data_IF_646405926709
#
_entry.id   IF_646405926709
#
_cell.length_a   1.000
_cell.length_b   1.000
_cell.length_c   1.000
_cell.angle_alpha   90.00
_cell.angle_beta   90.00
_cell.angle_gamma   90.00
#
_symmetry.space_group_name_H-M   'P 1'
#
loop_
_entity.id
_entity.type
_entity.pdbx_description
1 polymer ?
#
# COMPACT_ATOMS: atom_id res chain seq x y z
N UNK A 1 -19.15 -24.92 -13.06
CA UNK A 1 -19.31 -23.45 -13.05
C UNK A 1 -19.09 -22.90 -11.55
N UNK A 2 -17.58 -22.18 -11.76
CA UNK A 2 -16.72 -21.84 -10.66
C UNK A 2 -17.82 -20.47 -9.67
N UNK A 3 -18.13 -21.15 -8.66
CA UNK A 3 -18.81 -19.78 -7.91
C UNK A 3 -17.83 -18.98 -7.58
N UNK A 4 -17.88 -17.50 -8.05
CA UNK A 4 -17.47 -16.29 -8.03
C UNK A 4 -17.71 -16.72 -6.28
N UNK A 5 -17.48 -16.60 -5.65
CA UNK A 5 -17.27 -15.92 -4.12
C UNK A 5 -16.93 -14.54 -4.11
N UNK A 6 -18.42 -13.97 -4.22
CA UNK A 6 -18.04 -12.21 -4.14
C UNK A 6 -18.26 -12.91 -2.44
N UNK A 7 -16.75 -12.47 -2.37
CA UNK A 7 -15.99 -12.00 -0.88
C UNK A 7 -16.27 -10.44 -1.25
N UNK A 8 -16.87 -9.75 -0.11
CA UNK A 8 -17.95 -8.27 -0.43
C UNK A 8 -16.19 -7.81 -0.83
N UNK A 9 -16.14 -6.77 -1.72
CA UNK A 9 -14.94 -6.18 -1.82
C UNK A 9 -14.15 -5.32 -0.91
N UNK A 10 -13.28 -6.12 -0.01
CA UNK A 10 -12.86 -4.81 1.01
C UNK A 10 -13.06 -3.71 1.17
N UNK A 11 -13.87 -3.40 2.11
CA UNK A 11 -14.06 -1.29 2.12
C UNK A 11 -12.46 -0.89 2.22
N UNK A 12 -12.08 -0.40 1.62
CA UNK A 12 -10.57 0.82 1.59
C UNK A 12 -11.14 1.49 2.93
N UNK A 13 -10.24 1.09 3.91
CA UNK A 13 -10.14 1.83 5.58
C UNK A 13 -9.93 3.40 4.68
N UNK A 14 -10.40 4.42 5.32
CA UNK A 14 -9.99 5.70 5.46
C UNK A 14 -8.94 5.77 6.40
N UNK A 15 -7.52 6.77 6.18
CA UNK A 15 -7.01 7.17 7.04
C UNK A 15 -7.44 7.84 7.95
N UNK A 16 -7.00 7.62 9.61
CA UNK A 16 -7.71 8.50 10.09
C UNK A 16 -6.73 9.28 11.59
N UNK A 17 -5.39 8.88 11.02
CA UNK A 17 -4.42 9.45 12.03
C UNK A 17 -3.80 8.03 12.96
N UNK A 18 -4.65 6.90 13.29
CA UNK A 18 -3.94 5.89 13.47
C UNK A 18 -3.26 4.42 12.66
N UNK A 19 -1.86 5.01 12.70
CA UNK A 19 -1.50 4.39 11.67
C UNK A 19 -1.23 2.59 12.27
N UNK A 20 -1.44 2.80 12.80
CA UNK A 20 -0.81 0.88 13.44
C UNK A 20 -2.05 0.23 13.04
N UNK A 21 -3.57 1.08 13.20
CA UNK A 21 -4.97 0.13 13.24
C UNK A 21 -4.67 0.09 11.54
N UNK A 22 -4.95 1.21 10.49
CA UNK A 22 -4.52 1.46 9.07
C UNK A 22 -3.97 0.48 8.20
N UNK A 23 -2.46 0.16 8.74
CA UNK A 23 -1.27 -0.48 8.46
C UNK A 23 -1.64 -1.99 8.57
N UNK A 24 -2.60 -2.33 9.66
CA UNK A 24 -2.84 -3.68 10.21
C UNK A 24 -3.98 -3.87 8.32
N UNK A 25 -5.08 -3.32 8.66
CA UNK A 25 -6.13 -3.45 7.43
C UNK A 25 -5.43 -3.50 5.70
N UNK A 26 -4.50 -2.55 5.72
CA UNK A 26 -3.90 -2.50 4.52
C UNK A 26 -2.69 -3.39 4.52
N UNK A 27 -2.20 -4.04 5.18
CA UNK A 27 -1.63 -5.12 5.13
C UNK A 27 -1.98 -6.43 4.97
N UNK A 28 -3.39 -6.62 5.55
CA UNK A 28 -4.16 -7.50 4.96
C UNK A 28 -4.75 -7.53 3.97
N UNK A 29 -5.46 -6.33 3.38
CA UNK A 29 -5.91 -6.15 2.45
C UNK A 29 -4.38 -6.65 1.09
N UNK A 30 -3.82 -6.22 0.88
CA UNK A 30 -2.29 -6.41 -0.06
C UNK A 30 -1.82 -7.75 -0.02
N UNK A 31 -1.47 -8.53 1.33
CA UNK A 31 -1.28 -9.63 1.45
C UNK A 31 -2.28 -10.75 0.31
N UNK A 32 -3.80 -10.52 0.94
CA UNK A 32 -4.82 -11.21 0.33
C UNK A 32 -4.72 -10.79 -1.00
N UNK A 33 -4.26 -10.36 -1.82
CA UNK A 33 -4.02 -10.28 -3.28
C UNK A 33 -2.61 -10.56 -3.70
N UNK A 34 -1.99 -10.60 -2.64
CA UNK A 34 -0.45 -11.17 -3.20
C UNK A 34 0.18 -9.85 -3.65
N UNK A 35 0.02 -8.70 -3.18
CA UNK A 35 0.60 -7.50 -3.76
C UNK A 35 1.51 -6.92 -2.39
N UNK A 36 2.19 -7.48 -1.38
CA UNK A 36 2.80 -7.07 -0.16
C UNK A 36 3.85 -7.11 -0.54
N UNK A 37 5.02 -7.51 -1.63
CA UNK A 37 6.19 -7.49 -2.22
C UNK A 37 5.99 -6.06 -2.86
N UNK A 38 5.29 -5.19 -3.36
CA UNK A 38 5.41 -3.89 -3.92
C UNK A 38 5.83 -3.19 -2.92
N UNK A 39 5.30 -2.91 -1.47
CA UNK A 39 5.56 -2.49 -0.16
C UNK A 39 6.74 -3.11 0.44
N UNK A 40 7.22 -4.12 0.49
CA UNK A 40 8.31 -4.58 0.91
C UNK A 40 9.98 -4.22 0.25
N UNK A 41 9.48 -5.12 -1.26
CA UNK A 41 10.90 -4.50 -2.38
C UNK A 41 10.33 -3.45 -3.07
N UNK A 42 9.23 -3.73 -3.78
CA UNK A 42 9.20 -2.34 -4.31
C UNK A 42 8.85 -3.01 -5.55
N UNK A 43 8.62 -1.83 -6.86
CA UNK A 43 8.51 -2.31 -8.38
C UNK A 43 9.52 -2.98 -8.77
N UNK A 44 9.67 -4.27 -9.70
CA UNK A 44 10.37 -4.88 -10.30
C UNK A 44 10.76 -4.08 -11.66
N UNK A 45 12.10 -4.15 -11.88
CA UNK A 45 12.28 -3.18 -13.25
C UNK A 45 13.29 -4.48 -13.84
N UNK A 46 13.03 -4.20 -15.69
CA UNK A 46 13.38 -5.15 -16.62
C UNK A 46 15.02 -4.62 -16.34
N UNK A 47 15.96 -5.31 -16.44
CA UNK A 47 17.32 -5.17 -17.00
C UNK A 47 17.32 -4.33 -18.15
N UNK A 48 18.38 -3.64 -18.99
CA UNK A 48 18.46 -3.57 -20.42
C UNK A 48 18.67 -4.53 -21.12
N UNK A 49 19.23 -5.79 -20.98
CA UNK A 49 18.99 -7.14 -22.05
C UNK A 49 18.23 -7.83 -22.19
N UNK A 50 16.91 -7.09 -21.06
CA UNK A 50 15.54 -8.32 -20.67
C UNK A 50 15.33 -9.52 -21.57
N UNK A 51 15.10 -10.62 -20.96
CA UNK A 51 14.42 -11.63 -21.77
C UNK A 51 13.17 -11.28 -21.64
N UNK A 52 12.18 -12.12 -23.18
CA UNK A 52 10.96 -11.74 -23.18
C UNK A 52 9.71 -12.01 -21.63
N UNK A 53 10.46 -12.96 -21.17
CA UNK A 53 9.61 -13.80 -19.90
C UNK A 53 10.38 -12.57 -18.40
N UNK A 54 11.43 -11.92 -18.39
CA UNK A 54 11.92 -10.68 -17.58
C UNK A 54 11.19 -9.71 -17.66
N UNK A 55 10.90 -9.26 -18.83
CA UNK A 55 10.12 -7.82 -19.60
C UNK A 55 8.34 -8.02 -19.31
N UNK A 56 8.03 -9.32 -19.29
CA UNK A 56 6.82 -9.80 -19.26
C UNK A 56 6.24 -9.94 -17.59
N UNK A 57 7.52 -9.77 -17.01
CA UNK A 57 7.43 -9.93 -15.43
C UNK A 57 7.38 -8.33 -14.59
N UNK A 58 7.96 -7.70 -15.70
CA UNK A 58 8.35 -6.68 -14.93
C UNK A 58 6.91 -5.62 -15.29
N UNK A 59 6.37 -5.46 -16.65
CA UNK A 59 4.99 -5.17 -16.80
C UNK A 59 4.04 -5.87 -15.80
N UNK A 60 3.70 -6.76 -15.55
CA UNK A 60 2.76 -7.11 -14.12
C UNK A 60 3.04 -6.37 -13.19
N UNK A 61 4.46 -6.59 -12.99
CA UNK A 61 4.97 -5.83 -11.48
C UNK A 61 4.38 -4.57 -11.28
N UNK A 62 4.81 -3.91 -12.84
CA UNK A 62 4.09 -2.23 -13.01
C UNK A 62 2.70 -2.33 -12.74
N UNK A 63 1.92 -3.00 -13.37
CA UNK A 63 0.38 -2.89 -13.45
C UNK A 63 -0.14 -3.47 -11.82
N UNK A 64 0.42 -4.16 -11.25
CA UNK A 64 0.34 -4.36 -9.84
C UNK A 64 0.65 -3.09 -8.90
N UNK A 65 1.61 -2.56 -8.97
CA UNK A 65 2.23 -1.73 -8.75
C UNK A 65 0.73 -0.21 -8.59
N UNK A 66 0.19 0.00 -10.22
CA UNK A 66 -0.20 1.12 -9.83
C UNK A 66 -1.66 0.66 -9.64
N UNK A 67 -1.94 -0.62 -9.20
CA UNK A 67 -3.56 -0.88 -8.53
C UNK A 67 -3.34 -1.02 -6.66
N UNK A 68 -2.06 -1.30 -6.58
CA UNK A 68 -1.90 -0.97 -5.07
C UNK A 68 -1.29 0.91 -4.67
N UNK A 69 -1.08 1.14 -5.42
CA UNK A 69 -1.37 2.83 -5.68
C UNK A 69 -2.14 3.52 -5.34
N UNK A 70 -3.70 2.83 -6.27
CA UNK A 70 -4.50 2.98 -6.26
C UNK A 70 -5.52 3.02 -4.75
N UNK A 71 -4.98 2.22 -4.48
CA UNK A 71 -5.59 1.93 -2.83
C UNK A 71 -5.11 2.63 -2.09
N UNK A 72 -4.06 2.71 -2.04
CA UNK A 72 -3.26 3.68 -0.80
C UNK A 72 -4.17 5.64 -1.20
N UNK A 73 -4.10 5.35 -2.34
CA UNK A 73 -4.73 6.79 -2.84
C UNK A 73 -6.45 7.14 -2.45
N UNK A 74 -6.89 5.56 -2.43
CA UNK A 74 -8.20 5.88 -2.17
C UNK A 74 -8.31 5.65 -0.18
N UNK A 75 -7.41 5.36 0.40
CA UNK A 75 -7.40 5.33 1.67
C UNK A 75 -7.24 6.59 2.29
N UNK A 76 -6.12 7.42 1.47
CA UNK A 76 -6.06 8.50 2.40
C UNK A 76 -6.33 9.92 1.77
N UNK A 77 -6.49 11.21 2.35
CA UNK A 77 -7.46 11.93 2.10
C UNK A 77 -5.83 12.99 1.05
N UNK A 78 -6.57 13.96 0.37
CA UNK A 78 -5.90 14.94 -0.40
C UNK A 78 -4.85 15.85 0.45
N UNK A 79 -4.93 16.16 1.46
CA UNK A 79 -4.14 16.58 2.54
C UNK A 79 -2.96 15.65 3.13
N UNK A 80 -3.13 14.71 3.00
CA UNK A 80 -2.68 13.82 3.19
C UNK A 80 -0.99 13.26 2.19
N UNK A 81 -2.02 13.32 0.83
CA UNK A 81 -1.39 12.83 -0.40
C UNK A 81 -0.39 13.97 -0.64
N UNK A 82 -0.66 15.38 0.03
CA UNK A 82 -0.05 16.62 -0.36
C UNK A 82 1.72 16.92 0.24
N UNK A 83 0.85 15.97 1.59
CA UNK A 83 2.27 16.38 2.66
C UNK A 83 3.25 15.26 2.45
N UNK A 84 3.14 14.33 1.56
CA UNK A 84 4.21 12.77 0.55
C UNK A 84 5.02 13.77 -0.51
N UNK A 85 6.27 13.94 -0.07
CA UNK A 85 7.26 14.89 -1.03
C UNK A 85 7.07 13.90 -1.96
N UNK A 86 7.56 12.31 -1.69
CA UNK A 86 8.21 11.33 -2.49
C UNK A 86 6.97 10.71 -2.63
N UNK A 87 6.34 10.25 -3.91
CA UNK A 87 5.04 9.66 -4.12
C UNK A 87 5.16 8.93 -5.72
N UNK A 88 6.37 8.41 -5.82
CA UNK A 88 6.70 7.78 -7.25
C UNK A 88 5.93 5.90 -7.01
N UNK A 89 6.49 5.56 -5.84
CA UNK A 89 6.48 4.47 -5.64
C UNK A 89 5.41 3.86 -4.71
N UNK A 90 4.70 2.75 -4.73
CA UNK A 90 4.01 2.40 -3.12
C UNK A 90 4.58 2.06 -2.26
N UNK A 91 6.08 1.58 -2.04
CA UNK A 91 6.92 2.01 -0.87
C UNK A 91 7.01 2.93 -0.24
N UNK A 92 7.70 4.31 -1.60
CA UNK A 92 7.49 5.42 -0.68
C UNK A 92 5.93 5.74 -0.23
N UNK A 93 4.69 5.84 -0.37
CA UNK A 93 3.91 6.26 0.23
C UNK A 93 3.72 5.56 1.32
N UNK A 94 3.90 4.28 1.59
CA UNK A 94 3.50 3.65 2.39
C UNK A 94 4.67 3.71 3.59
N UNK A 95 6.33 4.03 3.28
CA UNK A 95 7.44 4.49 4.16
C UNK A 95 6.90 5.62 4.89
N UNK A 96 6.68 6.50 4.25
CA UNK A 96 6.56 8.13 3.96
C UNK A 96 5.20 8.52 5.19
N UNK A 97 4.02 7.32 5.20
CA UNK A 97 2.88 7.42 6.16
C UNK A 97 3.53 6.78 7.19
N UNK A 98 4.53 6.02 7.42
CA UNK A 98 4.95 4.91 8.67
C UNK A 98 5.88 5.73 9.29
N UNK A 99 6.39 6.57 8.51
CA UNK A 99 7.60 7.61 9.38
C UNK A 99 7.00 8.80 9.62
N UNK A 100 5.71 9.11 9.61
CA UNK A 100 4.58 10.46 9.84
C UNK A 100 4.20 10.48 11.54
N UNK A 101 3.48 8.20 10.90
CA UNK A 101 2.30 8.39 12.05
C UNK A 101 2.91 7.24 12.81
N UNK A 102 3.72 6.12 13.04
CA UNK A 102 3.58 5.31 13.71
C UNK A 102 4.12 5.35 14.83
N UNK A 103 4.94 6.78 15.27
CA UNK A 103 5.19 6.64 16.41
C UNK A 103 3.94 7.76 16.84
N UNK A 104 3.43 8.32 16.23
CA UNK A 104 1.89 9.56 16.75
C UNK A 104 0.90 8.87 17.62
N UNK A 105 0.95 7.29 17.07
CA UNK A 105 -0.12 6.91 17.47
C UNK A 105 -0.01 5.72 18.63
N UNK A 106 1.08 5.90 19.14
CA UNK A 106 1.85 5.43 20.37
C UNK A 106 1.25 6.20 21.52
N UNK A 107 1.75 7.74 20.87
CA UNK A 107 1.60 8.91 21.88
C UNK A 107 -0.07 9.06 22.52
N UNK A 108 -1.12 9.07 21.14
CA UNK A 108 -2.47 9.32 21.33
C UNK A 108 -2.94 8.39 22.36
N UNK A 109 -2.45 6.91 21.68
CA UNK A 109 -2.98 5.66 22.54
C UNK A 109 -2.39 5.84 23.86
N UNK A 110 -1.70 6.16 24.42
CA UNK A 110 -0.96 6.16 25.81
C UNK A 110 -1.98 7.66 26.89
N UNK A 111 -2.07 8.60 26.02
CA UNK A 111 -2.63 10.37 26.52
C UNK A 111 -4.54 9.50 26.36
N UNK A 112 -5.08 8.89 25.99
CA UNK A 112 -5.98 8.31 25.86
C UNK A 112 -6.43 6.99 26.62
N UNK A 113 -5.34 6.50 27.48
CA UNK A 113 -5.79 5.73 28.38
C UNK A 113 -4.77 6.05 29.83
N UNK A 114 -4.91 7.56 29.60
CA UNK A 114 -4.38 8.49 31.23
C UNK A 114 -5.56 8.51 31.49
#
# INVERSE_FOLDING_TARGET
>A
MAETSNFLQPSIHKFDGYYDHWAMLMDNLLRSKEYWPLIETGVTVAPPNATADQLRVANESKLQHLKVKNYLFQSIDRTILEMILIHETTKDIWDALKRKYQGSTKVKRAQLQA
#
